data_IF_672987464843
#
_entry.id   IF_672987464843
#
_cell.length_a   1.000
_cell.length_b   1.000
_cell.length_c   1.000
_cell.angle_alpha   90.00
_cell.angle_beta   90.00
_cell.angle_gamma   90.00
#
_symmetry.space_group_name_H-M   'P 1'
#
loop_
_entity.id
_entity.type
_entity.pdbx_description
1 polymer ?
#
# COMPACT_ATOMS: atom_id res chain seq x y z
N UNK A 1 -12.49 15.79 -15.95
CA UNK A 1 -12.30 14.75 -15.63
C UNK A 1 -12.30 14.78 -15.19
N UNK A 2 -12.12 14.91 -14.78
CA UNK A 2 -11.82 14.28 -14.20
C UNK A 2 -11.27 13.23 -13.56
N UNK A 3 -10.80 13.35 -12.99
CA UNK A 3 -10.14 12.56 -13.01
C UNK A 3 -9.91 11.64 -13.18
N UNK A 4 -9.42 11.45 -13.08
CA UNK A 4 -9.44 10.35 -12.64
C UNK A 4 -8.98 9.72 -11.85
N UNK A 5 -8.20 10.27 -11.76
CA UNK A 5 -8.31 9.57 -11.17
C UNK A 5 -8.82 10.09 -10.62
N UNK A 6 -8.88 10.45 -10.89
CA UNK A 6 -9.53 10.61 -9.83
C UNK A 6 -10.03 10.52 -9.74
N UNK A 7 -10.53 10.20 -9.34
CA UNK A 7 -11.30 9.52 -9.25
C UNK A 7 -11.62 9.46 -8.77
N UNK A 8 -11.99 9.55 -8.41
CA UNK A 8 -12.83 9.68 -8.12
C UNK A 8 -12.44 9.97 -7.41
N UNK A 9 -12.62 10.29 -7.17
CA UNK A 9 -13.00 10.62 -6.74
C UNK A 9 -12.90 11.66 -6.06
N UNK A 10 -13.50 12.11 -6.41
CA UNK A 10 -13.19 12.26 -5.92
C UNK A 10 -14.30 13.38 -5.91
N UNK A 11 -14.54 13.40 -5.37
CA UNK A 11 -15.27 14.13 -5.15
C UNK A 11 -15.80 14.13 -4.33
N UNK A 12 -16.10 14.01 -4.35
CA UNK A 12 -16.40 14.45 -3.29
C UNK A 12 -16.16 15.41 -2.49
N UNK A 13 -16.47 16.16 -2.33
CA UNK A 13 -16.16 17.25 -1.69
C UNK A 13 -16.90 17.60 -0.69
N UNK A 14 -17.42 17.05 -0.37
CA UNK A 14 -18.15 17.39 0.65
C UNK A 14 -17.25 17.86 1.88
N UNK A 15 -17.49 18.66 1.90
CA UNK A 15 -16.83 19.02 3.57
C UNK A 15 -15.94 18.84 4.48
N UNK A 16 -15.82 19.04 4.85
CA UNK A 16 -15.05 17.82 6.07
C UNK A 16 -14.12 16.81 5.52
N UNK A 17 -14.62 15.71 4.78
CA UNK A 17 -14.04 14.91 3.79
C UNK A 17 -13.06 15.04 3.14
N UNK A 18 -12.80 16.16 2.44
CA UNK A 18 -12.12 16.43 1.36
C UNK A 18 -10.64 15.73 1.61
N UNK A 19 -9.96 16.06 2.82
CA UNK A 19 -8.56 15.24 2.52
C UNK A 19 -8.65 13.77 3.38
N UNK A 20 -9.78 13.31 2.70
CA UNK A 20 -9.91 11.61 3.42
C UNK A 20 -9.30 11.07 2.57
N UNK A 21 -9.66 11.39 1.44
CA UNK A 21 -9.52 10.75 0.04
C UNK A 21 -8.60 9.98 0.09
N UNK A 22 -8.53 8.66 -0.05
CA UNK A 22 -7.19 7.68 -0.05
C UNK A 22 -6.16 7.99 -1.12
N UNK A 23 -5.01 7.56 -0.96
CA UNK A 23 -3.58 8.19 -2.13
C UNK A 23 -2.79 7.53 -0.91
N UNK A 24 -1.34 7.15 -1.83
CA UNK A 24 -0.16 7.07 -1.18
C UNK A 24 0.83 8.05 -1.47
N UNK A 25 1.77 8.05 -0.97
CA UNK A 25 2.98 9.17 -0.59
C UNK A 25 4.26 8.04 -0.50
N UNK A 26 5.13 8.84 -1.05
CA UNK A 26 6.73 8.46 -0.35
C UNK A 26 7.39 9.19 0.51
N UNK A 27 8.16 9.24 1.04
CA UNK A 27 9.25 10.20 1.86
C UNK A 27 10.39 9.49 2.00
N UNK A 28 11.15 10.45 1.89
CA UNK A 28 12.88 10.90 2.17
C UNK A 28 13.51 9.61 3.33
N UNK A 29 14.16 8.84 3.38
CA UNK A 29 14.64 8.25 4.50
C UNK A 29 16.06 8.22 4.10
N UNK A 30 16.95 8.67 4.11
CA UNK A 30 18.43 8.24 3.31
C UNK A 30 18.53 7.54 2.51
N UNK A 31 19.50 6.25 2.28
CA UNK A 31 19.51 5.40 1.31
C UNK A 31 18.20 4.93 1.04
N UNK A 32 17.04 4.45 2.19
CA UNK A 32 15.79 3.51 1.71
C UNK A 32 14.36 4.84 1.65
N UNK A 33 13.44 4.24 1.63
CA UNK A 33 12.51 4.98 0.98
C UNK A 33 11.54 4.57 1.74
N UNK A 34 10.85 5.97 2.85
CA UNK A 34 9.58 5.71 3.83
C UNK A 34 8.06 5.51 2.60
N UNK A 35 7.22 4.93 3.22
CA UNK A 35 6.00 4.65 2.42
C UNK A 35 4.98 5.00 3.11
N UNK A 36 3.85 5.17 2.79
CA UNK A 36 2.63 5.71 3.58
C UNK A 36 1.68 5.72 2.91
N UNK A 37 0.66 5.33 3.36
CA UNK A 37 -0.74 5.65 3.17
C UNK A 37 -1.85 5.96 3.55
N UNK A 38 -2.74 6.46 3.02
CA UNK A 38 -3.36 7.30 3.61
C UNK A 38 -4.96 6.95 3.23
N UNK A 39 -5.92 7.53 4.14
CA UNK A 39 -7.32 6.88 3.60
C UNK A 39 -8.06 7.32 4.61
N UNK A 40 -9.92 6.99 4.04
CA UNK A 40 -11.04 7.58 5.42
C UNK A 40 -11.24 6.22 6.33
N UNK A 41 -10.66 5.27 6.18
CA UNK A 41 -10.52 4.70 6.96
C UNK A 41 -9.05 3.49 7.25
N UNK A 42 -8.95 2.64 8.15
CA UNK A 42 -7.77 2.30 8.79
C UNK A 42 -7.43 1.11 7.39
N UNK A 43 -8.30 0.46 6.82
CA UNK A 43 -8.24 -0.67 5.62
C UNK A 43 -7.70 0.50 4.13
N UNK A 44 -8.50 1.48 3.99
CA UNK A 44 -8.21 2.47 2.70
C UNK A 44 -6.29 2.58 3.39
N UNK A 45 -6.03 3.18 4.52
CA UNK A 45 -4.56 3.39 4.27
C UNK A 45 -3.84 1.94 4.40
N UNK A 46 -4.32 0.53 4.60
CA UNK A 46 -3.74 -0.54 4.37
C UNK A 46 -3.22 -0.69 2.86
N UNK A 47 -4.68 -0.94 1.99
CA UNK A 47 -4.18 -0.49 0.99
C UNK A 47 -3.76 0.35 -0.02
N UNK A 48 -3.70 1.27 0.40
CA UNK A 48 -2.67 2.69 -0.39
C UNK A 48 -1.47 2.12 0.29
N UNK A 49 -0.87 2.17 1.45
CA UNK A 49 0.43 1.94 1.95
C UNK A 49 1.11 0.93 0.88
N UNK A 50 0.79 -0.28 0.83
CA UNK A 50 0.81 -1.38 -0.24
C UNK A 50 0.76 -0.75 -1.77
N UNK A 51 0.07 0.11 -2.24
CA UNK A 51 0.45 1.06 -3.29
C UNK A 51 1.73 1.18 -3.56
N UNK A 52 1.93 2.05 -2.22
CA UNK A 52 2.96 2.81 -1.99
C UNK A 52 3.77 1.78 -2.08
N UNK A 53 4.24 0.76 -1.70
CA UNK A 53 5.09 -0.70 -1.64
C UNK A 53 5.50 -0.33 -3.65
N UNK A 54 4.52 -0.91 -4.23
CA UNK A 54 4.52 -0.90 -5.72
C UNK A 54 5.27 -0.22 -6.01
N UNK A 55 4.86 1.26 -5.65
CA UNK A 55 4.99 2.42 -6.29
C UNK A 55 6.45 2.98 -5.99
N UNK A 56 7.27 1.93 -5.21
CA UNK A 56 9.11 1.96 -5.18
C UNK A 56 9.42 0.94 -6.37
N UNK A 57 9.23 0.36 -6.73
CA UNK A 57 9.65 -0.48 -7.85
C UNK A 57 9.15 -0.35 -9.00
N UNK A 58 8.24 -0.16 -9.19
CA UNK A 58 7.43 -0.06 -10.87
C UNK A 58 6.40 1.10 -10.69
N UNK A 59 5.89 1.64 -11.73
CA UNK A 59 4.47 3.01 -11.42
C UNK A 59 3.55 1.55 -11.28
N UNK A 60 2.57 2.03 -10.45
CA UNK A 60 1.59 0.96 -10.60
C UNK A 60 0.56 1.13 -11.27
N UNK A 61 0.41 1.97 -12.18
CA UNK A 61 -0.35 2.16 -13.33
C UNK A 61 -0.01 0.67 -14.41
N UNK A 62 0.85 0.89 -14.67
CA UNK A 62 1.71 -0.60 -15.39
C UNK A 62 1.62 -1.58 -15.03
N UNK A 63 0.96 -1.99 -13.95
CA UNK A 63 0.21 -3.70 -13.81
C UNK A 63 -1.11 -3.54 -13.75
N UNK A 64 -1.24 -4.63 -14.71
CA UNK A 64 -2.37 -5.20 -14.85
C UNK A 64 -3.31 -6.35 -13.82
N UNK A 65 -4.32 -6.20 -13.01
CA UNK A 65 -4.56 -6.60 -11.82
C UNK A 65 -5.74 -7.59 -12.60
N UNK A 66 -4.59 -8.83 -12.93
CA UNK A 66 -5.36 -9.80 -14.14
C UNK A 66 -5.34 -11.28 -12.87
N UNK A 67 -4.75 -11.46 -11.77
CA UNK A 67 -4.66 -12.71 -11.14
C UNK A 67 -4.63 -11.91 -9.34
N UNK A 68 -5.34 -13.06 -8.68
CA UNK A 68 -5.30 -12.45 -7.29
C UNK A 68 -4.78 -13.53 -6.50
N UNK A 69 -4.16 -12.60 -5.08
CA UNK A 69 -3.74 -13.62 -4.12
C UNK A 69 -4.08 -13.28 -2.61
N UNK A 70 -4.49 -14.43 -2.03
CA UNK A 70 -5.18 -13.76 -0.80
C UNK A 70 -3.53 -13.83 -0.08
N UNK A 71 -4.07 -12.89 1.16
CA UNK A 71 -2.53 -12.87 2.70
C UNK A 71 -3.73 -12.84 3.52
N UNK A 72 -2.93 -13.61 4.70
CA UNK A 72 -3.84 -13.21 6.29
C UNK A 72 -2.75 -13.11 7.10
N UNK A 73 -2.36 -12.49 7.69
CA UNK A 73 -1.51 -11.83 8.68
C UNK A 73 -2.49 -11.52 10.07
N UNK A 74 -1.79 -11.89 10.97
CA UNK A 74 -1.76 -11.58 12.77
C UNK A 74 -1.08 -11.26 13.11
N UNK A 75 -1.36 -10.04 13.67
CA UNK A 75 -0.21 -9.38 14.80
C UNK A 75 -0.91 -8.74 15.87
N UNK A 76 -0.13 -8.84 17.03
CA UNK A 76 -1.22 -7.71 18.39
C UNK A 76 -1.31 -6.38 18.40
N UNK A 77 -0.68 -5.43 17.31
CA UNK A 77 -0.80 -4.28 17.06
C UNK A 77 -1.37 -3.56 15.76
N UNK A 78 -1.52 -2.84 15.58
CA UNK A 78 -1.62 -2.20 14.07
C UNK A 78 -0.60 -2.04 13.28
N UNK A 79 0.44 -1.34 14.22
CA UNK A 79 1.99 -1.08 13.40
C UNK A 79 2.55 -2.42 12.91
N UNK A 80 2.42 -3.75 13.95
CA UNK A 80 2.98 -4.88 13.28
C UNK A 80 2.35 -5.79 12.41
N UNK A 81 0.63 -5.29 12.18
CA UNK A 81 0.11 -5.31 11.22
C UNK A 81 0.67 -4.79 9.65
N UNK A 82 0.94 -3.59 9.60
CA UNK A 82 1.19 -2.72 8.76
C UNK A 82 3.07 -3.87 7.99
N UNK A 83 3.76 -4.01 9.17
CA UNK A 83 5.09 -4.61 8.57
C UNK A 83 4.53 -6.03 8.11
N UNK A 84 3.80 -6.70 8.65
CA UNK A 84 3.83 -8.31 8.24
C UNK A 84 2.77 -7.98 6.65
N UNK A 85 2.21 -7.30 6.81
CA UNK A 85 1.32 -7.30 5.79
C UNK A 85 2.11 -6.61 4.11
N UNK A 86 3.28 -5.59 4.57
CA UNK A 86 3.97 -5.51 3.40
C UNK A 86 4.82 -6.65 3.40
N UNK A 87 5.92 -7.25 4.08
CA UNK A 87 7.06 -8.37 4.36
C UNK A 87 5.73 -9.41 3.89
N UNK A 88 4.51 -9.74 3.56
CA UNK A 88 3.56 -11.12 2.94
C UNK A 88 4.04 -10.34 1.52
N UNK A 89 3.72 -9.60 0.97
CA UNK A 89 3.45 -8.67 -0.41
C UNK A 89 4.89 -8.96 -0.91
N UNK A 90 5.66 -8.48 -0.36
CA UNK A 90 7.15 -8.54 -0.49
C UNK A 90 8.01 -10.31 -0.97
N UNK A 91 7.17 -11.39 -0.11
CA UNK A 91 7.49 -12.65 0.39
C UNK A 91 7.00 -13.22 -1.14
N UNK A 92 5.22 -12.80 -1.43
CA UNK A 92 4.60 -13.02 -2.55
C UNK A 92 5.18 -12.92 -4.49
N UNK A 93 5.25 -10.97 -3.82
CA UNK A 93 6.18 -10.69 -5.15
C UNK A 93 7.01 -11.86 -5.57
N UNK A 94 8.05 -12.22 -4.52
CA UNK A 94 9.44 -12.96 -4.88
C UNK A 94 9.27 -14.56 -4.99
N UNK A 95 7.97 -14.75 -4.30
CA UNK A 95 8.27 -16.02 -4.82
C UNK A 95 7.20 -16.32 -5.93
N UNK A 96 6.33 -15.68 -6.19
CA UNK A 96 5.57 -15.99 -7.81
C UNK A 96 6.22 -15.21 -9.14
N UNK A 97 7.19 -14.00 -8.68
CA UNK A 97 7.51 -13.45 -10.04
C UNK A 97 6.27 -12.49 -10.33
N UNK A 98 5.73 -12.02 -9.59
CA UNK A 98 4.41 -11.03 -9.67
C UNK A 98 4.61 -9.57 -9.07
N UNK A 99 3.79 -9.06 -9.43
CA UNK A 99 3.99 -7.17 -9.07
C UNK A 99 2.36 -7.08 -8.66
N UNK A 100 2.22 -6.12 -7.94
CA UNK A 100 0.26 -5.83 -7.69
C UNK A 100 0.09 -4.80 -7.72
N UNK A 101 -0.85 -4.12 -7.66
CA UNK A 101 -0.92 -2.82 -8.06
C UNK A 101 -2.57 -2.83 -7.69
N UNK A 102 -3.24 -3.69 -7.66
CA UNK A 102 -4.73 -3.22 -6.63
C UNK A 102 -4.88 -4.10 -5.19
N UNK A 103 -4.88 -3.76 -3.96
CA UNK A 103 -5.37 -3.92 -2.85
C UNK A 103 -7.05 -4.07 -2.72
N UNK A 104 -7.26 -5.28 -1.68
CA UNK A 104 -8.24 -4.92 -0.90
C UNK A 104 -8.17 -5.51 0.68
N UNK A 105 -8.10 -5.08 1.52
CA UNK A 105 -7.88 -5.01 3.11
C UNK A 105 -9.23 -4.98 3.82
N UNK A 106 -9.31 -6.35 4.96
CA UNK A 106 -10.27 -6.14 6.12
C UNK A 106 -9.60 -6.37 7.55
N UNK A 107 -10.12 -5.69 8.18
CA UNK A 107 -9.24 -5.54 9.19
C UNK A 107 -10.29 -6.30 10.43
N UNK A 108 -10.28 -7.09 11.22
CA UNK A 108 -11.12 -7.12 12.24
C UNK A 108 -10.04 -8.13 13.33
N UNK A 109 -10.32 -7.22 14.63
CA UNK A 109 -9.57 -7.61 15.76
C UNK A 109 -7.74 -7.61 15.44
N UNK A 110 -7.19 -7.92 15.39
CA UNK A 110 -5.84 -8.44 15.19
C UNK A 110 -5.43 -9.28 14.58
N UNK A 111 -6.59 -9.28 13.09
CA UNK A 111 -6.58 -9.92 12.18
C UNK A 111 -6.54 -8.75 10.74
N UNK A 112 -5.67 -9.33 9.54
CA UNK A 112 -6.03 -8.57 8.51
C UNK A 112 -6.33 -9.72 7.08
N UNK A 113 -7.06 -9.77 6.16
CA UNK A 113 -7.55 -10.46 5.22
C UNK A 113 -7.36 -9.51 4.07
N UNK A 114 -6.32 -9.91 3.58
CA UNK A 114 -6.07 -8.96 2.19
C UNK A 114 -6.24 -9.59 0.62
N UNK A 115 -6.23 -9.26 -0.34
CA UNK A 115 -6.46 -9.71 -1.33
C UNK A 115 -5.14 -8.56 -2.43
N UNK A 116 -4.46 -9.18 -2.97
CA UNK A 116 -3.19 -8.41 -4.08
C UNK A 116 -4.15 -8.88 -5.39
N UNK A 117 -4.68 -7.90 -6.30
CA UNK A 117 -4.73 -8.27 -7.79
C UNK A 117 -2.80 -7.75 -8.55
N UNK A 118 -2.76 -8.81 -9.22
CA UNK A 118 -1.50 -8.53 -10.16
C UNK A 118 -1.47 -9.28 -11.28
N UNK A 119 0.07 -9.17 -11.75
CA UNK A 119 0.51 -10.24 -12.99
C UNK A 119 1.64 -10.79 -12.92
N UNK A 120 2.56 -11.26 -13.63
CA UNK A 120 3.56 -12.00 -13.70
C UNK A 120 4.70 -10.99 -14.36
N UNK A 121 5.76 -10.52 -13.71
CA UNK A 121 6.99 -9.45 -14.06
C UNK A 121 7.21 -9.55 -15.45
N UNK A 122 7.25 -8.24 -16.13
CA UNK A 122 7.01 -7.99 -17.52
C UNK A 122 8.43 -7.07 -17.59
N UNK A 123 9.87 -7.38 -17.64
CA UNK A 123 10.70 -6.39 -17.58
C UNK A 123 10.82 -5.26 -18.01
N UNK A 124 10.52 -5.33 -19.55
CA UNK A 124 10.16 -3.98 -20.53
C UNK A 124 9.45 -3.88 -20.36
N UNK A 125 8.45 -4.03 -19.62
CA UNK A 125 7.19 -3.13 -19.51
C UNK A 125 6.88 -2.78 -18.49
N UNK A 126 7.63 -3.25 -17.17
CA UNK A 126 7.40 -2.69 -16.15
C UNK A 126 8.63 -1.69 -15.40
N UNK A 127 9.56 -2.43 -16.10
CA UNK A 127 10.98 -1.51 -15.99
C UNK A 127 11.14 -1.51 -14.60
N UNK A 128 11.18 -2.43 -13.67
CA UNK A 128 11.57 -2.38 -12.44
C UNK A 128 12.45 -1.63 -11.48
N UNK A 129 12.69 -0.56 -11.09
CA UNK A 129 13.30 0.48 -10.64
C UNK A 129 14.39 -0.26 -9.63
N UNK A 130 14.35 -0.75 -8.36
CA UNK A 130 14.37 -1.66 -7.31
C UNK A 130 14.14 -3.07 -6.86
N UNK A 131 14.72 -3.38 -6.06
CA UNK A 131 14.18 -4.86 -5.50
C UNK A 131 13.82 -4.65 -3.54
N UNK A 132 12.53 -4.56 -3.83
CA UNK A 132 12.66 -4.56 -1.53
C UNK A 132 13.13 -5.33 -1.50
N UNK A 133 13.93 -5.42 -0.16
CA UNK A 133 14.22 -6.80 0.48
C UNK A 133 13.26 -6.72 1.90
N UNK A 134 12.13 -5.65 2.25
CA UNK A 134 11.29 -5.52 3.04
C UNK A 134 10.79 -4.18 4.06
N UNK A 135 9.96 -4.92 4.78
CA UNK A 135 9.37 -3.55 5.46
C UNK A 135 10.57 -3.28 7.08
N UNK A 136 10.20 -2.25 7.62
CA UNK A 136 11.40 -2.08 8.79
C UNK A 136 10.16 -1.64 9.89
N UNK A 137 10.65 -1.59 10.71
CA UNK A 137 10.08 -0.99 12.00
C UNK A 137 10.72 1.07 11.97
N UNK A 138 11.23 1.36 11.34
CA UNK A 138 11.96 2.29 10.96
C UNK A 138 10.77 3.65 10.60
N UNK A 139 10.24 4.59 11.49
CA UNK A 139 9.33 5.36 11.33
C UNK A 139 7.83 4.96 11.05
N UNK A 140 7.79 3.57 11.71
CA UNK A 140 6.30 2.90 11.67
C UNK A 140 5.78 3.36 12.73
N UNK A 141 4.03 3.95 11.81
CA UNK A 141 2.78 4.42 12.49
C UNK A 141 2.13 4.03 11.82
N UNK A 142 0.68 3.89 12.80
CA UNK A 142 -0.91 3.47 12.48
C UNK A 142 -1.66 4.81 13.12
N UNK A 143 -1.78 5.70 12.42
CA UNK A 143 -2.92 6.99 13.86
C UNK A 143 -3.97 7.70 12.60
N UNK A 144 -4.49 7.75 13.26
CA UNK A 144 -6.25 8.76 12.94
C UNK A 144 -5.28 10.17 13.07
N UNK A 145 -5.35 11.06 11.75
CA UNK A 145 -5.11 12.43 11.93
C UNK A 145 -6.43 13.20 12.51
N UNK A 146 -5.96 14.68 13.08
CA UNK A 146 -6.76 15.70 13.84
C UNK A 146 -8.12 15.26 12.77
N UNK A 147 -7.95 15.50 11.48
CA UNK A 147 -8.97 15.96 10.44
C UNK A 147 -9.84 14.62 10.13
N UNK A 148 -9.41 13.73 10.87
CA UNK A 148 -10.00 11.62 10.94
C UNK A 148 -9.61 10.78 9.72
N UNK A 149 -8.72 11.55 9.18
CA UNK A 149 -7.94 10.70 8.28
C UNK A 149 -6.71 9.73 8.90
N UNK A 150 -7.09 8.01 8.03
CA UNK A 150 -5.78 7.27 8.84
C UNK A 150 -4.53 7.20 8.02
N UNK A 151 -3.28 6.71 8.76
CA UNK A 151 -2.38 6.71 8.24
C UNK A 151 -1.71 5.38 8.66
N UNK A 152 -1.09 4.98 7.81
CA UNK A 152 0.30 3.65 8.17
C UNK A 152 1.07 4.23 7.20
N UNK A 153 2.35 4.03 7.79
CA UNK A 153 3.81 4.68 7.18
C UNK A 153 5.07 3.49 8.07
N UNK A 154 5.63 3.38 6.95
CA UNK A 154 7.05 2.98 7.68
C UNK A 154 8.12 3.15 6.53
N UNK A 155 9.35 2.75 6.60
CA UNK A 155 10.62 2.40 5.85
C UNK A 155 10.19 1.00 5.44
N UNK A 156 11.00 0.85 3.71
CA UNK A 156 11.50 0.06 3.27
C UNK A 156 12.89 -0.43 3.16
N UNK A 157 13.06 -1.04 2.99
CA UNK A 157 14.53 -1.35 2.73
C UNK A 157 14.55 -2.28 1.26
N UNK A 158 15.96 -1.33 0.25
CA UNK A 158 15.64 -1.95 -0.91
C UNK A 158 17.12 -1.95 -1.24
#
# INVERSE_FOLDING_TARGET
MRDRGRAAGDEARSSGGMNRAARWEHFDHGADIGVRGVGPTKEAAFEQIAVALTATITDPAAVRPAAAVEIVCEAPTDELLVVDWLNALVYEMATRRMLFAVFTVTLEDSRLTGTAWGEPVDVGRHAPAVEVKGATYTALRVAQDADGAWVAECVVDV
#
